data_IF_380922803605
#
_entry.id   IF_380922803605
#
_cell.length_a   1.000
_cell.length_b   1.000
_cell.length_c   1.000
_cell.angle_alpha   90.00
_cell.angle_beta   90.00
_cell.angle_gamma   90.00
#
_symmetry.space_group_name_H-M   'P 1'
#
loop_
_entity.id
_entity.type
_entity.pdbx_description
1 polymer ?
#
# COMPACT_ATOMS: atom_id res chain seq x y z
N UNK A 1 -5.32 -92.21 2.91
CA UNK A 1 -4.15 -90.81 2.52
C UNK A 1 -5.47 -89.86 3.15
N UNK A 2 -5.61 -89.59 4.92
CA UNK A 2 -5.60 -88.66 5.74
C UNK A 2 -5.71 -87.31 5.41
N UNK A 3 -5.84 -86.46 5.36
CA UNK A 3 -5.96 -84.68 5.51
C UNK A 3 -5.06 -84.18 6.43
N UNK A 4 -4.16 -83.30 6.09
CA UNK A 4 -3.46 -82.42 6.88
C UNK A 4 -3.68 -81.24 6.61
N UNK A 5 -4.49 -80.17 7.49
CA UNK A 5 -4.76 -79.04 7.55
C UNK A 5 -3.80 -78.11 8.29
N UNK A 6 -3.25 -77.00 7.32
CA UNK A 6 -2.56 -76.16 8.02
C UNK A 6 -2.77 -75.26 9.22
N UNK A 7 -2.15 -75.77 10.36
CA UNK A 7 -2.46 -74.71 11.97
C UNK A 7 -2.34 -72.98 11.66
N UNK A 8 -3.52 -72.19 11.80
CA UNK A 8 -3.20 -71.02 11.77
C UNK A 8 -2.49 -70.68 12.96
N UNK A 9 -1.76 -69.58 12.69
CA UNK A 9 -0.78 -68.93 14.33
C UNK A 9 -2.13 -68.58 14.52
N UNK A 10 -1.73 -68.24 16.05
CA UNK A 10 -2.79 -66.74 16.50
C UNK A 10 -1.88 -65.73 16.57
N UNK A 11 -2.93 -64.76 15.91
CA UNK A 11 -2.30 -63.17 15.67
C UNK A 11 -2.20 -62.71 17.25
N UNK A 12 -1.00 -61.89 17.27
CA UNK A 12 -0.41 -61.01 18.60
C UNK A 12 -1.66 -60.33 19.03
N UNK A 13 -2.56 -59.84 20.61
CA UNK A 13 -3.21 -59.32 20.50
C UNK A 13 -2.65 -58.06 20.28
N UNK A 14 -3.44 -56.75 20.20
CA UNK A 14 -2.99 -55.45 19.88
C UNK A 14 -2.47 -54.89 20.84
N UNK A 15 -1.39 -54.47 20.99
CA UNK A 15 -0.29 -53.34 21.97
C UNK A 15 -1.72 -52.49 22.01
N UNK A 16 -2.17 -52.36 23.37
CA UNK A 16 -2.70 -50.56 23.50
C UNK A 16 -1.76 -49.70 23.60
N UNK A 17 -1.74 -49.51 21.92
CA UNK A 17 -1.21 -47.72 21.53
C UNK A 17 -1.98 -47.08 22.68
N UNK A 18 -1.71 -46.39 23.79
CA UNK A 18 -2.02 -45.68 24.68
C UNK A 18 -1.29 -44.23 23.64
N UNK A 19 -1.62 -44.16 22.45
CA UNK A 19 -1.67 -43.35 21.63
C UNK A 19 -2.41 -41.86 22.57
N UNK A 20 -1.61 -40.87 22.93
CA UNK A 20 -1.92 -39.66 23.64
C UNK A 20 -2.44 -38.81 22.09
N UNK A 21 -3.59 -38.74 21.79
CA UNK A 21 -3.99 -38.60 20.74
C UNK A 21 -4.21 -36.88 21.06
N UNK A 22 -3.54 -35.83 19.71
CA UNK A 22 -3.58 -34.45 19.85
C UNK A 22 -5.38 -34.06 20.09
N UNK A 23 -5.97 -35.40 19.65
CA UNK A 23 -7.54 -34.84 19.62
C UNK A 23 -8.06 -35.01 20.86
N UNK A 24 -7.81 -36.13 21.54
CA UNK A 24 -8.18 -35.96 23.09
C UNK A 24 -8.43 -34.88 24.15
N UNK A 25 -7.36 -34.33 23.69
CA UNK A 25 -7.19 -32.89 24.43
C UNK A 25 -8.35 -31.85 24.55
N UNK A 26 -8.88 -31.47 25.63
CA UNK A 26 -9.92 -30.38 25.74
C UNK A 26 -9.58 -29.45 25.20
N UNK A 27 -11.03 -28.59 24.60
CA UNK A 27 -11.01 -27.64 23.55
C UNK A 27 -10.70 -26.45 24.23
N UNK A 28 -10.43 -25.87 25.24
CA UNK A 28 -9.60 -24.83 25.08
C UNK A 28 -8.16 -24.88 25.57
N UNK A 29 -7.50 -26.13 25.72
CA UNK A 29 -6.01 -26.30 25.17
C UNK A 29 -6.41 -26.23 23.61
N UNK A 30 -6.75 -26.94 22.99
CA UNK A 30 -7.05 -26.20 21.85
C UNK A 30 -7.08 -24.85 21.17
N UNK A 31 -7.96 -24.41 21.76
CA UNK A 31 -8.07 -22.74 21.54
C UNK A 31 -6.79 -21.77 22.22
N UNK A 32 -6.18 -22.41 23.39
CA UNK A 32 -5.30 -21.76 23.74
C UNK A 32 -3.88 -21.85 22.81
N UNK A 33 -3.67 -23.31 22.59
CA UNK A 33 -2.62 -23.30 20.71
C UNK A 33 -2.42 -22.27 19.73
N UNK A 34 -4.06 -22.40 19.16
CA UNK A 34 -4.19 -21.49 18.38
C UNK A 34 -4.61 -20.35 18.28
N UNK A 35 -4.74 -19.96 19.48
CA UNK A 35 -4.24 -18.07 20.15
C UNK A 35 -2.99 -17.35 20.03
N UNK A 36 -1.89 -18.75 20.67
CA UNK A 36 -0.95 -18.61 20.16
C UNK A 36 -0.21 -18.26 18.91
N UNK A 37 -0.61 -18.77 17.61
CA UNK A 37 0.02 -18.19 16.59
C UNK A 37 -0.72 -17.75 15.37
N UNK A 38 0.13 -17.08 14.91
CA UNK A 38 -0.38 -15.99 13.97
C UNK A 38 -1.70 -16.63 13.28
N UNK A 39 -2.20 -15.33 12.47
CA UNK A 39 -3.95 -15.85 11.98
C UNK A 39 -3.43 -17.18 10.80
N UNK A 40 -2.06 -17.36 10.13
CA UNK A 40 -1.69 -17.79 8.84
C UNK A 40 -1.73 -19.72 9.29
N UNK A 41 -0.82 -19.68 10.43
CA UNK A 41 -0.65 -21.10 10.83
C UNK A 41 -1.85 -21.41 11.89
N UNK A 42 -2.64 -20.69 12.29
CA UNK A 42 -3.82 -21.05 13.42
C UNK A 42 -5.23 -21.60 12.17
N UNK A 43 -4.84 -21.10 10.80
CA UNK A 43 -5.71 -21.57 9.84
C UNK A 43 -5.56 -22.88 9.47
N UNK A 44 -3.95 -23.45 9.73
CA UNK A 44 -3.22 -24.55 8.86
C UNK A 44 -3.46 -25.48 10.05
N UNK A 45 -3.87 -25.76 11.14
CA UNK A 45 -4.32 -26.03 11.89
C UNK A 45 -5.36 -26.73 11.80
N UNK A 46 -6.37 -26.20 10.90
CA UNK A 46 -7.47 -27.01 10.37
C UNK A 46 -7.44 -28.57 9.84
N UNK A 47 -5.91 -28.44 9.10
CA UNK A 47 -6.02 -30.09 8.31
C UNK A 47 -5.17 -31.08 9.49
N UNK A 48 -5.52 -30.71 11.05
CA UNK A 48 -4.14 -31.79 11.73
C UNK A 48 -5.78 -32.49 12.38
N UNK A 49 -7.16 -32.04 12.44
CA UNK A 49 -8.57 -33.45 12.41
C UNK A 49 -9.67 -32.42 12.65
N UNK A 50 -10.71 -32.95 12.61
CA UNK A 50 -11.90 -32.35 13.04
C UNK A 50 -12.25 -31.46 13.86
N UNK A 51 -11.89 -31.91 14.75
CA UNK A 51 -11.66 -30.91 16.04
C UNK A 51 -11.11 -29.51 16.20
N UNK A 52 -10.16 -29.47 15.15
CA UNK A 52 -9.17 -28.30 15.09
C UNK A 52 -9.61 -27.28 13.82
N UNK A 53 -10.92 -27.77 13.13
CA UNK A 53 -11.01 -26.99 11.60
C UNK A 53 -11.53 -25.63 11.59
N UNK A 54 -12.54 -25.03 12.85
CA UNK A 54 -12.95 -24.14 13.11
C UNK A 54 -12.71 -23.31 14.04
N UNK A 55 -11.53 -23.81 15.01
CA UNK A 55 -11.04 -23.54 16.40
C UNK A 55 -10.81 -22.03 16.11
N UNK A 56 -9.71 -21.56 14.69
CA UNK A 56 -8.74 -19.96 14.48
C UNK A 56 -10.33 -18.84 14.02
N UNK A 57 -11.23 -19.44 13.66
CA UNK A 57 -12.40 -18.75 13.45
C UNK A 57 -12.92 -18.05 14.67
N UNK A 58 -12.65 -18.27 16.01
CA UNK A 58 -13.10 -17.86 17.39
C UNK A 58 -11.79 -17.85 18.08
N UNK A 59 -10.29 -18.44 17.86
CA UNK A 59 -9.45 -17.49 18.86
C UNK A 59 -9.09 -16.17 18.20
N UNK A 60 -8.59 -15.61 19.40
CA UNK A 60 -8.05 -14.34 19.14
C UNK A 60 -6.21 -14.63 18.99
N UNK A 61 -5.72 -14.98 17.56
CA UNK A 61 -4.65 -15.04 16.96
C UNK A 61 -3.95 -13.84 16.43
N UNK A 62 -2.82 -13.58 16.51
CA UNK A 62 -2.32 -12.43 16.46
C UNK A 62 -2.27 -11.83 14.78
N UNK A 63 -3.13 -10.74 13.93
CA UNK A 63 -3.68 -10.89 13.14
C UNK A 63 -2.98 -10.43 11.50
N UNK A 64 -1.86 -11.20 11.57
CA UNK A 64 -0.97 -10.38 10.59
C UNK A 64 -1.15 -11.64 9.56
N UNK A 65 -1.77 -10.92 8.95
CA UNK A 65 -2.80 -11.83 7.80
C UNK A 65 -2.06 -11.27 6.61
N UNK A 66 -0.42 -11.77 6.48
CA UNK A 66 0.16 -11.80 5.53
C UNK A 66 0.35 -12.41 3.78
N UNK A 67 0.10 -12.10 2.97
CA UNK A 67 -0.02 -12.93 1.79
C UNK A 67 -0.60 -14.22 1.67
N UNK A 68 -1.83 -14.61 2.03
CA UNK A 68 -2.38 -15.81 2.04
C UNK A 68 -3.50 -15.50 0.43
N UNK A 69 -3.52 -17.27 -0.23
CA UNK A 69 -4.09 -17.03 -1.67
C UNK A 69 -5.18 -17.11 -1.47
N UNK A 70 -6.18 -17.16 -0.34
CA UNK A 70 -7.57 -17.46 0.28
C UNK A 70 -7.95 -16.78 1.03
N UNK A 71 -7.25 -14.91 1.61
CA UNK A 71 -7.50 -14.49 2.07
C UNK A 71 -9.34 -13.86 2.34
N UNK A 72 -9.99 -14.27 0.95
CA UNK A 72 -11.55 -13.99 1.42
C UNK A 72 -12.54 -14.74 2.55
N UNK A 73 -11.85 -16.01 2.43
CA UNK A 73 -12.46 -17.26 3.06
C UNK A 73 -12.21 -16.69 4.76
N UNK A 74 -10.46 -16.30 5.08
CA UNK A 74 -10.91 -16.45 5.96
C UNK A 74 -11.18 -15.06 6.11
N UNK A 75 -11.12 -13.45 5.85
CA UNK A 75 -11.03 -12.67 6.16
C UNK A 75 -12.57 -12.67 6.65
N UNK A 76 -13.89 -13.09 5.70
CA UNK A 76 -15.24 -13.40 6.00
C UNK A 76 -15.84 -14.09 7.59
N UNK A 77 -14.58 -15.55 7.84
CA UNK A 77 -14.86 -15.93 8.99
C UNK A 77 -14.20 -15.77 10.06
N UNK A 78 -13.25 -15.46 9.91
CA UNK A 78 -12.62 -14.68 11.61
C UNK A 78 -13.52 -13.38 12.06
N UNK A 79 -13.75 -14.15 13.36
CA UNK A 79 -14.42 -13.38 14.15
C UNK A 79 -13.83 -11.85 14.74
N UNK A 80 -12.60 -12.10 15.12
CA UNK A 80 -11.75 -10.95 15.69
C UNK A 80 -11.41 -9.40 14.63
N UNK A 81 -11.33 -8.76 15.56
CA UNK A 81 -10.59 -7.20 14.78
C UNK A 81 -9.55 -8.33 14.11
N UNK A 82 -8.90 -6.84 13.08
CA UNK A 82 -7.68 -7.23 12.43
C UNK A 82 -7.12 -6.22 12.48
N UNK A 83 -6.38 -5.68 12.57
CA UNK A 83 -5.43 -4.33 13.39
C UNK A 83 -4.68 -4.14 12.07
N UNK A 84 -3.65 -5.40 11.56
CA UNK A 84 -2.80 -5.02 10.30
C UNK A 84 -3.13 -5.93 8.92
N UNK A 85 -3.03 -5.35 8.16
CA UNK A 85 -3.52 -6.24 6.78
C UNK A 85 -2.05 -5.81 5.80
N UNK A 86 -1.20 -7.00 5.41
CA UNK A 86 -0.40 -6.81 4.57
C UNK A 86 -0.54 -7.60 2.91
N UNK A 87 -0.75 -7.01 1.91
CA UNK A 87 -1.34 -8.11 0.57
C UNK A 87 -0.23 -7.48 -0.54
N UNK A 88 0.94 -8.01 -0.70
CA UNK A 88 1.28 -7.93 -2.28
C UNK A 88 0.31 -8.79 -3.25
N UNK A 89 -0.18 -7.89 -3.95
CA UNK A 89 -1.54 -8.38 -5.17
C UNK A 89 -0.39 -8.52 -6.37
N UNK A 90 -0.84 -9.76 -6.98
CA UNK A 90 -0.02 -10.11 -8.60
C UNK A 90 -1.66 -9.23 -9.33
N UNK A 91 -1.04 -9.15 -10.34
CA UNK A 91 -2.04 -8.77 -11.18
C UNK A 91 -3.43 -8.99 -11.60
N UNK A 92 -3.39 -10.58 -11.81
CA UNK A 92 -4.93 -11.54 -11.85
C UNK A 92 -5.31 -11.39 -10.17
N UNK A 93 -4.97 -10.88 -9.45
CA UNK A 93 -5.59 -10.67 -8.23
C UNK A 93 -6.38 -9.57 -7.56
N UNK A 94 -5.63 -8.70 -8.46
CA UNK A 94 -6.11 -6.91 -8.29
C UNK A 94 -7.65 -6.60 -7.35
N UNK A 95 -8.45 -7.25 -8.12
CA UNK A 95 -10.27 -7.10 -7.92
C UNK A 95 -10.29 -7.80 -6.72
N UNK A 96 -9.86 -9.02 -5.83
CA UNK A 96 -9.94 -9.43 -4.74
C UNK A 96 -9.76 -8.17 -3.52
N UNK A 97 -8.87 -7.19 -3.75
CA UNK A 97 -8.62 -5.65 -2.87
C UNK A 97 -9.51 -4.97 -2.78
N UNK A 98 -11.25 -5.37 -3.57
CA UNK A 98 -12.35 -4.49 -3.22
C UNK A 98 -13.26 -5.23 -2.36
N UNK A 99 -13.17 -6.54 -2.85
CA UNK A 99 -14.05 -7.77 -1.53
C UNK A 99 -13.60 -7.64 -0.13
N UNK A 100 -12.08 -7.11 0.14
CA UNK A 100 -11.25 -7.66 1.20
C UNK A 100 -11.09 -5.89 2.23
N UNK A 101 -11.42 -4.82 1.79
CA UNK A 101 -11.45 -3.67 1.91
C UNK A 101 -12.63 -3.05 2.92
N UNK A 102 -14.23 -3.29 2.53
CA UNK A 102 -15.11 -3.62 3.13
C UNK A 102 -14.50 -4.17 4.73
N UNK A 103 -14.48 -5.69 4.28
CA UNK A 103 -14.34 -6.87 5.29
C UNK A 103 -13.47 -6.23 6.59
N UNK A 104 -12.26 -5.31 6.38
CA UNK A 104 -11.11 -5.12 7.10
C UNK A 104 -11.67 -3.83 7.76
N UNK A 105 -12.32 -2.54 6.85
CA UNK A 105 -13.46 -1.69 7.19
C UNK A 105 -14.41 -2.17 8.99
N UNK A 106 -14.83 -3.03 8.56
CA UNK A 106 -15.56 -4.06 9.12
C UNK A 106 -15.06 -4.33 10.46
N UNK A 107 -13.71 -4.82 10.31
CA UNK A 107 -13.01 -5.47 11.35
C UNK A 107 -12.13 -4.19 12.49
N UNK A 108 -12.40 -2.77 12.12
CA UNK A 108 -11.01 -1.74 12.55
C UNK A 108 -9.58 -1.83 12.15
N UNK A 109 -9.55 -1.92 11.09
CA UNK A 109 -7.93 -2.17 10.74
C UNK A 109 -7.49 -0.39 10.57
N UNK A 110 -6.46 -0.80 11.00
CA UNK A 110 -5.58 0.55 11.72
C UNK A 110 -3.94 0.77 10.65
N UNK A 111 -3.47 -0.58 10.18
CA UNK A 111 -2.39 -0.79 9.07
C UNK A 111 -3.29 -1.36 8.08
N UNK A 112 -3.17 -1.08 6.84
CA UNK A 112 -3.15 -1.11 5.65
C UNK A 112 -2.12 -0.99 4.95
N UNK A 113 -1.67 -2.11 4.00
CA UNK A 113 -0.42 -2.04 3.31
C UNK A 113 -0.76 -2.67 2.20
N UNK A 114 -1.40 -2.20 0.69
CA UNK A 114 -1.32 -2.73 -0.62
C UNK A 114 -0.77 -2.73 -1.81
N UNK A 115 -0.10 -3.74 -1.92
CA UNK A 115 1.10 -3.25 -3.38
C UNK A 115 1.10 -4.07 -4.42
N UNK A 116 0.52 -3.66 -5.67
CA UNK A 116 -0.45 -4.00 -6.74
C UNK A 116 1.18 -4.20 -7.98
N UNK A 117 1.31 -5.18 -7.86
CA UNK A 117 2.44 -5.32 -9.31
C UNK A 117 1.99 -5.10 -10.30
N UNK A 118 2.35 -3.86 -10.33
CA UNK A 118 2.63 -3.25 -12.04
C UNK A 118 3.78 -3.65 -13.12
N UNK A 119 3.15 -4.59 -13.86
CA UNK A 119 3.88 -4.48 -15.17
C UNK A 119 4.31 -2.96 -15.89
N UNK A 120 5.33 -3.16 -17.21
CA UNK A 120 5.50 -1.98 -17.95
C UNK A 120 4.34 -1.80 -18.64
N UNK A 121 3.11 -2.16 -18.94
CA UNK A 121 1.97 -2.41 -20.02
C UNK A 121 0.58 -2.66 -19.25
N UNK A 122 0.46 -2.89 -17.85
CA UNK A 122 -0.45 -3.11 -17.11
C UNK A 122 -1.13 -1.73 -16.50
N UNK A 123 -2.48 -1.73 -17.08
CA UNK A 123 -2.76 -0.23 -16.30
C UNK A 123 -3.16 0.03 -14.66
N UNK A 124 -2.87 0.71 -13.96
CA UNK A 124 -3.07 0.75 -12.69
C UNK A 124 -4.52 0.13 -12.24
N UNK A 125 -4.52 -0.50 -11.39
CA UNK A 125 -5.85 -0.92 -10.33
C UNK A 125 -6.63 0.11 -9.98
N UNK A 126 -8.16 0.32 -10.64
CA UNK A 126 -8.64 1.06 -10.00
C UNK A 126 -9.48 0.68 -8.53
N UNK A 127 -9.24 1.40 -7.56
CA UNK A 127 -9.63 1.24 -5.86
C UNK A 127 -11.12 1.03 -6.21
N UNK A 128 -11.92 0.95 -5.70
CA UNK A 128 -13.42 1.02 -5.25
C UNK A 128 -13.27 2.04 -4.05
N UNK A 129 -14.32 2.78 -3.84
CA UNK A 129 -14.59 4.21 -2.83
C UNK A 129 -14.70 3.35 -1.81
N UNK A 130 -15.14 1.90 -1.32
CA UNK A 130 -14.91 1.39 -0.28
C UNK A 130 -13.67 1.53 0.53
N UNK A 131 -12.05 2.02 0.04
CA UNK A 131 -11.11 1.96 0.68
C UNK A 131 -11.49 3.58 1.63
N UNK A 132 -12.16 4.15 1.71
CA UNK A 132 -12.72 5.61 2.76
C UNK A 132 -13.52 4.73 3.88
N UNK A 133 -14.17 3.52 3.80
CA UNK A 133 -14.82 3.10 4.88
C UNK A 133 -13.91 2.97 6.00
N UNK A 134 -12.45 2.58 5.66
CA UNK A 134 -11.27 2.21 7.36
C UNK A 134 -11.13 3.31 7.81
N UNK A 135 -12.13 3.89 8.13
CA UNK A 135 -11.81 4.95 9.83
C UNK A 135 -10.84 4.90 10.68
N UNK A 136 -10.44 3.62 11.15
CA UNK A 136 -9.56 3.51 11.76
C UNK A 136 -8.23 3.31 11.77
N UNK A 137 -8.07 3.84 10.18
CA UNK A 137 -6.80 3.63 10.21
C UNK A 137 -5.56 4.70 10.30
N UNK A 138 -4.41 4.25 10.95
CA UNK A 138 -3.69 5.31 11.39
C UNK A 138 -2.25 4.99 10.44
N UNK A 139 -2.08 4.12 9.55
CA UNK A 139 -1.21 3.97 8.67
C UNK A 139 -2.18 3.30 6.99
N UNK A 140 -1.75 4.08 6.19
CA UNK A 140 -2.06 3.76 4.32
C UNK A 140 -0.89 3.38 3.84
N UNK A 141 -0.74 2.40 3.59
CA UNK A 141 0.68 2.35 1.99
C UNK A 141 -0.13 1.99 0.86
N UNK A 142 0.09 2.36 -0.30
CA UNK A 142 -0.79 1.99 -1.39
C UNK A 142 0.77 2.22 -2.69
N UNK A 143 0.80 0.98 -3.25
CA UNK A 143 1.58 1.17 -4.60
C UNK A 143 1.21 0.35 -5.43
N UNK A 144 1.15 1.21 -6.70
CA UNK A 144 0.73 1.02 -7.71
C UNK A 144 -1.06 0.80 -8.17
N UNK A 145 -1.57 1.61 -8.00
CA UNK A 145 -3.05 1.77 -7.99
C UNK A 145 -3.29 3.05 -7.55
N UNK A 146 -5.24 3.04 -8.33
CA UNK A 146 -5.71 4.10 -8.26
C UNK A 146 -6.66 4.60 -7.15
N UNK A 147 -6.91 5.74 -6.85
CA UNK A 147 -7.60 5.87 -5.46
C UNK A 147 -8.45 7.02 -6.34
N UNK A 148 -9.92 6.65 -5.75
CA UNK A 148 -11.84 6.68 -6.65
C UNK A 148 -11.63 8.40 -5.95
N UNK A 149 -12.20 9.38 -6.68
CA UNK A 149 -12.77 10.47 -5.76
C UNK A 149 -13.49 9.86 -4.39
N UNK A 150 -13.13 10.59 -3.32
CA UNK A 150 -13.89 10.47 -2.26
C UNK A 150 -15.20 10.71 -2.51
N UNK A 151 -16.38 9.94 -2.00
CA UNK A 151 -17.69 9.97 -2.14
C UNK A 151 -18.16 11.56 -1.17
N UNK A 152 -19.30 12.01 -1.23
CA UNK A 152 -19.39 13.59 -0.68
C UNK A 152 -20.17 13.00 0.51
N UNK A 153 -19.37 13.57 1.26
CA UNK A 153 -19.80 13.52 2.40
C UNK A 153 -18.85 12.54 3.74
N UNK A 154 -17.87 11.63 2.84
CA UNK A 154 -17.18 10.58 3.50
C UNK A 154 -16.08 11.51 3.50
N UNK A 155 -15.57 11.69 5.13
CA UNK A 155 -14.42 12.47 5.20
C UNK A 155 -13.06 11.56 5.74
N UNK A 156 -11.85 11.59 4.57
CA UNK A 156 -10.71 10.59 4.19
C UNK A 156 -10.90 9.80 5.31
N UNK A 157 -9.20 9.83 6.03
CA UNK A 157 -8.71 8.94 7.28
C UNK A 157 -8.54 10.05 8.37
N UNK A 158 -9.15 10.23 9.45
CA UNK A 158 -9.32 11.16 10.30
C UNK A 158 -8.18 11.04 12.02
N UNK A 159 -7.69 9.40 11.66
CA UNK A 159 -7.03 8.96 12.44
C UNK A 159 -5.59 8.92 11.84
N UNK A 160 -5.48 9.06 10.45
CA UNK A 160 -4.56 9.03 10.16
C UNK A 160 -2.88 9.53 10.21
N UNK A 161 -1.96 8.77 10.58
CA UNK A 161 -0.43 9.45 11.26
C UNK A 161 -0.10 9.12 10.33
N UNK A 162 0.49 8.17 8.87
CA UNK A 162 1.20 7.78 8.09
C UNK A 162 0.01 7.43 6.92
N UNK A 163 0.90 8.31 5.92
CA UNK A 163 0.41 7.96 4.06
C UNK A 163 1.95 7.97 3.46
N UNK A 164 1.83 6.77 2.58
CA UNK A 164 2.89 6.22 1.81
C UNK A 164 2.24 5.81 0.52
N UNK A 165 2.27 6.54 -0.35
CA UNK A 165 1.56 6.56 -1.57
C UNK A 165 3.25 6.67 -2.93
N UNK A 166 3.37 5.06 -3.73
CA UNK A 166 3.95 5.14 -4.69
C UNK A 166 3.33 4.81 -5.98
N UNK A 167 3.77 5.43 -6.91
CA UNK A 167 3.02 5.23 -8.17
C UNK A 167 1.06 4.87 -8.23
N UNK A 168 0.74 6.02 -7.36
CA UNK A 168 -0.83 5.83 -7.32
C UNK A 168 -1.47 7.24 -8.47
N UNK A 169 -2.31 7.00 -8.90
CA UNK A 169 -2.86 7.44 -9.82
C UNK A 169 -4.13 8.42 -9.00
N UNK A 170 -4.64 9.85 -9.20
CA UNK A 170 -5.57 9.97 -8.94
C UNK A 170 -6.45 10.57 -9.90
N UNK A 171 -7.38 9.78 -10.36
CA UNK A 171 -7.92 9.92 -12.22
C UNK A 171 -8.98 10.59 -11.96
N UNK A 172 -10.65 10.68 -11.02
CA UNK A 172 -11.35 11.69 -11.35
C UNK A 172 -10.65 12.96 -10.43
N UNK A 173 -10.14 13.90 -9.35
CA UNK A 173 -9.99 14.77 -8.95
C UNK A 173 -8.70 14.93 -9.00
N UNK A 174 -8.07 14.80 -10.16
CA UNK A 174 -6.61 14.96 -9.84
C UNK A 174 -5.57 15.26 -8.71
N UNK A 175 -4.94 16.40 -8.72
CA UNK A 175 -4.25 16.91 -7.84
C UNK A 175 -5.27 17.28 -6.54
N UNK A 176 -6.34 17.91 -6.66
CA UNK A 176 -7.75 18.26 -5.75
C UNK A 176 -8.12 16.87 -4.62
N UNK A 177 -8.08 15.81 -5.54
CA UNK A 177 -8.10 14.77 -4.24
C UNK A 177 -6.91 14.40 -3.60
N UNK A 178 -5.93 14.30 -3.70
CA UNK A 178 -4.34 14.38 -3.37
C UNK A 178 -4.89 15.27 -1.84
N UNK A 179 -5.00 16.67 -2.35
CA UNK A 179 -5.00 17.46 -1.42
C UNK A 179 -6.41 17.57 -0.22
N UNK A 180 -7.23 17.45 -0.57
CA UNK A 180 -8.78 16.76 0.36
C UNK A 180 -8.37 15.35 0.99
N UNK A 181 -7.84 14.60 0.14
CA UNK A 181 -6.99 13.02 1.47
C UNK A 181 -6.42 13.61 2.57
N UNK A 182 -5.14 14.60 2.18
CA UNK A 182 -4.55 15.23 3.03
C UNK A 182 -4.99 16.21 3.84
N UNK A 183 -5.68 16.90 3.73
CA UNK A 183 -6.47 18.08 4.61
C UNK A 183 -7.65 16.75 5.63
N UNK A 184 -8.18 15.54 4.90
CA UNK A 184 -9.30 15.29 5.96
C UNK A 184 -8.25 14.27 7.09
N UNK A 185 -6.95 14.13 6.99
CA UNK A 185 -6.07 13.55 7.84
C UNK A 185 -5.50 14.71 8.89
N UNK A 186 -6.13 15.26 9.53
CA UNK A 186 -5.90 16.31 10.61
C UNK A 186 -3.97 15.69 11.44
N UNK A 187 -4.30 14.18 11.83
CA UNK A 187 -3.14 13.50 12.56
C UNK A 187 -2.03 13.35 11.83
N UNK A 188 -1.71 13.58 10.53
CA UNK A 188 -0.95 13.24 9.65
C UNK A 188 0.48 13.60 10.14
N UNK A 189 1.16 12.66 10.32
CA UNK A 189 2.58 12.84 10.58
C UNK A 189 4.06 12.91 9.79
N UNK A 190 3.64 11.48 9.02
CA UNK A 190 4.71 11.24 7.61
C UNK A 190 4.09 11.14 6.32
N UNK A 191 4.20 11.39 5.56
CA UNK A 191 3.68 11.76 4.65
C UNK A 191 5.22 11.29 3.28
N UNK A 192 4.63 10.59 2.11
CA UNK A 192 5.50 9.88 1.56
C UNK A 192 4.61 9.85 0.08
N UNK A 193 5.29 10.69 -0.83
CA UNK A 193 4.52 10.26 -2.12
C UNK A 193 5.97 10.70 -3.26
N UNK A 194 5.08 9.56 -3.97
CA UNK A 194 6.42 8.70 -4.77
C UNK A 194 5.84 8.48 -6.54
N UNK A 195 6.49 8.95 -7.40
CA UNK A 195 5.58 9.30 -8.49
C UNK A 195 4.41 8.95 -8.79
N UNK A 196 3.74 9.76 -8.35
CA UNK A 196 2.30 10.22 -8.35
C UNK A 196 1.70 10.43 -9.93
N UNK A 197 0.75 9.96 -10.57
CA UNK A 197 0.09 10.37 -11.55
C UNK A 197 -1.70 11.23 -11.70
N UNK A 198 -1.21 11.77 -11.72
CA UNK A 198 -2.79 13.17 -12.06
C UNK A 198 -3.14 13.61 -13.86
N UNK A 199 -4.40 13.45 -14.15
CA UNK A 199 -4.72 13.72 -15.77
C UNK A 199 -4.39 14.60 -15.80
N UNK A 200 -3.84 15.76 -15.05
CA UNK A 200 -3.62 17.20 -15.99
C UNK A 200 -2.07 17.12 -16.12
N UNK A 201 -1.08 15.93 -16.07
CA UNK A 201 -0.19 15.65 -16.65
C UNK A 201 0.36 15.34 -18.26
N UNK A 202 -1.27 15.01 -19.12
CA UNK A 202 -1.38 14.53 -20.48
C UNK A 202 -1.53 15.84 -20.90
N UNK A 203 -2.33 17.16 -20.55
CA UNK A 203 -2.54 18.01 -21.39
C UNK A 203 -1.19 19.09 -21.53
N UNK A 204 -0.14 19.13 -21.39
CA UNK A 204 0.81 19.92 -21.19
C UNK A 204 1.89 20.26 -22.69
N UNK A 205 1.42 20.90 -23.25
CA UNK A 205 1.94 21.12 -24.51
C UNK A 205 3.14 21.92 -24.42
N UNK A 206 4.30 21.11 -24.50
CA UNK A 206 5.53 21.75 -24.18
C UNK A 206 6.35 23.30 -24.30
N UNK A 207 5.35 23.79 -25.24
CA UNK A 207 5.14 25.55 -25.91
C UNK A 207 4.45 26.30 -24.83
N UNK A 208 3.18 25.97 -23.98
CA UNK A 208 2.82 26.94 -23.56
C UNK A 208 2.60 26.27 -22.10
N UNK A 209 3.54 27.12 -21.51
CA UNK A 209 3.60 26.94 -19.88
C UNK A 209 2.10 27.73 -19.12
N UNK A 210 1.54 26.85 -19.22
CA UNK A 210 0.50 26.54 -18.31
C UNK A 210 0.89 25.78 -17.46
N UNK A 211 0.57 26.43 -16.17
CA UNK A 211 1.07 26.26 -14.79
C UNK A 211 0.67 24.81 -14.13
N UNK A 212 1.69 23.82 -13.76
CA UNK A 212 0.89 23.14 -13.28
C UNK A 212 0.12 23.48 -11.72
N UNK A 213 -0.95 22.79 -11.69
CA UNK A 213 -1.90 23.01 -10.52
C UNK A 213 -1.56 22.97 -9.32
N UNK A 214 -1.02 23.83 -8.62
CA UNK A 214 -0.10 24.39 -7.13
C UNK A 214 -0.58 22.97 -6.40
N UNK A 215 -0.24 22.19 -6.11
CA UNK A 215 -0.41 21.13 -4.91
C UNK A 215 -0.23 21.90 -3.63
N UNK A 216 -1.59 22.27 -2.68
CA UNK A 216 -0.58 22.71 -1.66
C UNK A 216 -1.11 21.90 -0.15
N UNK A 217 -0.07 21.51 0.35
CA UNK A 217 0.41 20.54 1.42
C UNK A 217 -0.49 21.42 2.64
N UNK A 218 -1.57 20.88 2.81
CA UNK A 218 -1.90 21.21 4.37
C UNK A 218 -2.20 20.24 5.40
N UNK A 219 -1.03 20.33 6.20
CA UNK A 219 -0.85 19.05 7.23
C UNK A 219 0.42 19.83 8.37
N UNK A 220 -0.58 20.51 9.48
CA UNK A 220 -0.02 21.11 10.53
C UNK A 220 0.84 20.21 11.63
N UNK A 221 0.48 19.21 11.42
CA UNK A 221 1.03 18.30 12.66
C UNK A 221 2.41 16.89 11.62
N UNK A 222 2.52 18.08 10.63
CA UNK A 222 3.92 16.80 9.48
C UNK A 222 5.23 17.33 9.94
N UNK A 223 5.72 16.15 10.33
CA UNK A 223 7.10 16.32 10.61
C UNK A 223 8.30 15.48 9.46
N UNK A 224 7.48 14.28 8.91
CA UNK A 224 8.40 13.95 7.57
C UNK A 224 7.63 14.09 6.28
N UNK A 225 8.60 14.81 5.38
CA UNK A 225 7.92 15.31 3.79
C UNK A 225 8.80 14.28 3.39
N UNK A 226 8.03 13.39 2.00
CA UNK A 226 8.94 12.93 1.25
C UNK A 226 8.66 13.01 0.01
N UNK A 227 9.06 13.78 -1.37
CA UNK A 227 8.07 13.88 -2.49
C UNK A 227 9.44 13.99 -3.06
N UNK A 228 9.07 12.76 -4.41
CA UNK A 228 9.65 11.98 -5.56
C UNK A 228 8.77 11.82 -6.97
N UNK A 229 9.40 12.92 -7.69
CA UNK A 229 8.67 12.73 -9.09
C UNK A 229 9.31 12.66 -9.92
N UNK A 230 8.94 12.57 -11.11
CA UNK A 230 9.72 12.44 -12.43
C UNK A 230 9.70 13.87 -13.15
N UNK A 231 8.75 15.02 -13.13
CA UNK A 231 8.48 15.92 -13.27
C UNK A 231 8.47 16.74 -12.06
N UNK A 232 8.63 18.57 -11.61
CA UNK A 232 8.31 19.40 -10.71
C UNK A 232 6.78 19.48 -10.81
N UNK A 233 6.21 19.25 -10.16
CA UNK A 233 4.36 19.28 -10.01
C UNK A 233 4.20 20.85 -9.49
N UNK A 234 5.01 21.58 -9.94
CA UNK A 234 4.70 22.98 -8.83
C UNK A 234 4.18 22.74 -7.09
N UNK A 235 4.84 21.74 -6.40
CA UNK A 235 4.64 21.66 -4.94
C UNK A 235 4.95 22.96 -4.04
N UNK A 236 3.86 23.23 -3.61
CA UNK A 236 3.73 24.18 -2.55
C UNK A 236 2.91 24.10 -1.28
N UNK A 237 4.37 24.21 -0.35
CA UNK A 237 4.56 23.91 0.86
C UNK A 237 3.53 24.72 1.81
N UNK A 238 2.97 24.42 2.67
CA UNK A 238 2.19 26.18 3.59
C UNK A 238 3.28 25.92 4.11
N UNK A 239 2.74 26.80 6.01
CA UNK A 239 3.66 26.68 6.86
C UNK A 239 3.71 25.41 7.28
N UNK A 240 4.45 24.29 7.65
CA UNK A 240 4.35 23.52 8.30
C UNK A 240 5.05 23.45 9.50
N UNK A 241 4.52 24.07 10.63
CA UNK A 241 5.23 24.39 12.25
C UNK A 241 6.27 23.23 12.41
N UNK A 242 5.45 21.79 12.68
CA UNK A 242 5.95 20.83 13.09
C UNK A 242 7.01 20.09 12.39
N UNK A 243 7.77 20.42 10.84
CA UNK A 243 8.07 19.83 10.15
C UNK A 243 9.73 19.43 10.36
N UNK A 244 10.47 18.24 10.68
CA UNK A 244 11.48 17.74 10.91
C UNK A 244 12.35 17.80 9.85
N UNK A 245 12.10 17.14 9.24
CA UNK A 245 12.48 16.38 8.02
C UNK A 245 11.95 16.92 6.39
N UNK A 246 12.37 16.84 5.34
CA UNK A 246 12.21 17.06 3.78
C UNK A 246 12.90 16.46 3.14
N UNK A 247 12.80 15.72 2.35
CA UNK A 247 13.02 15.08 1.35
C UNK A 247 12.48 15.11 -0.11
N UNK A 248 12.97 16.03 -1.00
CA UNK A 248 12.54 15.75 -2.36
C UNK A 248 13.87 15.77 -3.52
N UNK A 249 13.11 14.83 -3.98
CA UNK A 249 14.11 14.36 -5.44
C UNK A 249 13.05 14.39 -6.34
N UNK A 250 13.33 15.47 -7.53
CA UNK A 250 12.73 15.41 -8.94
C UNK A 250 14.07 14.89 -10.16
N UNK A 251 13.02 13.98 -10.69
CA UNK A 251 14.05 13.50 -11.83
C UNK A 251 14.33 14.30 -13.05
N UNK A 252 13.74 15.06 -13.33
CA UNK A 252 14.00 16.14 -14.59
C UNK A 252 12.97 17.57 -13.79
N UNK A 253 13.64 18.53 -13.88
CA UNK A 253 13.22 20.07 -13.47
C UNK A 253 12.89 20.80 -14.42
N UNK A 254 11.69 22.21 -13.84
CA UNK A 254 11.47 23.04 -14.92
C UNK A 254 12.56 24.59 -14.17
N UNK A 255 12.50 25.10 -15.32
CA UNK A 255 13.48 26.43 -14.69
C UNK A 255 13.03 27.58 -14.27
N UNK A 256 11.27 27.33 -13.70
CA UNK A 256 10.57 28.48 -13.01
C UNK A 256 10.11 27.88 -11.71
N UNK A 257 10.95 26.60 -11.06
CA UNK A 257 10.48 26.62 -9.21
C UNK A 257 10.85 27.70 -8.79
N UNK A 258 9.61 28.49 -7.97
CA UNK A 258 10.78 29.00 -6.55
C UNK A 258 11.20 28.43 -6.05
N UNK A 259 12.34 27.95 -6.08
CA UNK A 259 12.94 27.53 -4.69
C UNK A 259 13.40 28.13 -3.44
N UNK A 260 13.47 30.01 -3.48
CA UNK A 260 13.24 30.35 -2.44
C UNK A 260 11.82 30.32 -1.98
N UNK A 261 11.22 30.35 -2.20
CA UNK A 261 9.91 30.00 -1.61
C UNK A 261 9.71 28.87 -0.85
N UNK A 262 9.86 27.75 -1.97
CA UNK A 262 10.04 26.53 -1.04
C UNK A 262 10.97 26.33 0.23
N UNK A 263 11.97 26.62 0.19
CA UNK A 263 13.29 27.11 1.09
C UNK A 263 13.43 27.95 2.33
N UNK A 264 12.47 29.06 2.08
CA UNK A 264 11.81 30.06 3.10
C UNK A 264 10.90 29.05 4.20
N UNK A 265 10.01 27.79 3.27
CA UNK A 265 9.14 27.69 4.09
C UNK A 265 9.55 26.56 4.74
N UNK A 266 10.61 25.92 4.61
CA UNK A 266 11.63 24.60 5.22
C UNK A 266 12.46 25.07 5.72
N UNK A 267 12.87 26.41 5.79
CA UNK A 267 13.97 27.27 6.99
C UNK A 267 14.30 26.47 7.95
N UNK A 268 13.39 26.17 8.94
CA UNK A 268 13.31 25.57 10.54
C UNK A 268 13.87 23.71 10.31
N UNK A 269 13.80 22.88 9.30
CA UNK A 269 13.90 21.61 9.49
C UNK A 269 15.15 21.61 9.75
N UNK A 270 15.34 20.17 10.75
CA UNK A 270 16.39 19.62 10.94
C UNK A 270 17.36 18.58 9.77
N UNK A 271 15.94 18.28 8.61
CA UNK A 271 17.23 17.46 7.86
C UNK A 271 16.78 17.60 6.40
N UNK A 272 17.53 18.32 5.86
CA UNK A 272 16.81 19.15 4.21
C UNK A 272 17.60 18.26 2.97
N UNK A 273 16.90 16.98 2.50
CA UNK A 273 17.71 16.71 1.40
C UNK A 273 17.06 16.96 -0.20
N UNK A 274 17.81 17.79 -0.61
CA UNK A 274 17.25 17.90 -2.09
C UNK A 274 18.38 17.27 -3.12
N UNK A 275 17.50 16.34 -3.73
CA UNK A 275 17.89 15.28 -4.88
C UNK A 275 17.44 16.10 -6.16
N UNK A 276 18.18 16.58 -6.87
CA UNK A 276 18.15 17.47 -8.35
C UNK A 276 19.43 16.99 -9.38
N UNK A 277 18.74 16.71 -10.77
CA UNK A 277 19.76 16.02 -11.64
C UNK A 277 20.60 17.35 -11.73
N UNK A 278 21.83 17.05 -12.31
CA UNK A 278 22.75 18.19 -13.05
C UNK A 278 22.19 18.51 -14.32
N UNK A 279 21.94 19.87 -14.54
CA UNK A 279 21.32 20.33 -15.69
C UNK A 279 22.26 19.52 -16.82
N UNK A 280 20.90 18.77 -17.96
CA UNK A 280 21.21 18.60 -19.16
C UNK A 280 20.67 19.57 -20.22
N UNK A 281 22.39 20.73 -20.19
CA UNK A 281 22.06 21.25 -21.49
C UNK A 281 22.13 20.69 -22.60
N UNK A 282 20.39 20.87 -22.56
CA UNK A 282 19.79 20.25 -24.25
C UNK A 282 20.96 21.60 -24.85
N UNK A 283 21.83 21.59 -25.37
CA UNK A 283 22.08 22.55 -26.57
C UNK A 283 21.27 22.26 -27.77
N UNK A 284 20.64 23.36 -27.83
CA UNK A 284 20.11 23.66 -29.39
C UNK A 284 21.17 24.18 -30.41
N UNK A 285 21.57 22.70 -30.99
CA UNK A 285 22.68 22.89 -31.73
C UNK A 285 21.66 23.57 -33.10
N UNK A 286 21.60 24.65 -32.77
CA UNK A 286 20.96 25.73 -34.35
C UNK A 286 21.75 27.17 -34.24
N UNK A 287 22.86 27.28 -34.95
CA UNK A 287 23.53 27.84 -35.88
C UNK A 287 24.83 27.55 -36.32
N UNK A 288 24.56 26.56 -37.07
CA UNK A 288 26.21 27.03 -38.03
C UNK A 288 25.81 27.60 -39.19
N UNK A 289 25.67 28.84 -39.56
CA UNK A 289 25.12 28.63 -41.15
C UNK A 289 26.08 28.37 -41.97
N UNK A 290 25.83 27.95 -43.09
CA UNK A 290 26.28 27.21 -44.69
C UNK A 290 27.60 28.48 -44.76
N UNK A 291 28.80 27.92 -45.38
CA UNK A 291 29.53 28.43 -46.22
C UNK A 291 29.12 28.40 -47.99
N UNK A 292 28.54 29.70 -47.86
CA UNK A 292 28.45 29.75 -49.70
C UNK A 292 29.73 29.73 -50.27
N UNK A 293 29.97 28.73 -51.33
CA UNK A 293 31.20 28.40 -51.98
C UNK A 293 30.80 29.13 -53.02
N UNK A 294 31.30 30.10 -53.60
CA UNK A 294 30.95 30.89 -54.50
C UNK A 294 31.97 30.00 -55.73
N UNK A 295 31.33 29.93 -56.57
CA UNK A 295 31.96 29.37 -57.76
C UNK A 295 32.49 30.11 -58.69
N UNK A 296 33.60 30.60 -58.66
CA UNK A 296 34.34 30.97 -60.21
C UNK A 296 34.74 30.59 -61.13
N UNK A 297 34.13 29.85 -62.04
CA UNK A 297 34.35 30.07 -63.19
C UNK A 297 33.20 29.95 -64.22
#
# INVERSE_FOLDING_TARGET
>A
MEASSPRRKPRPAPAEESETSLESLPSEIHERIVSLLPVRYAVRTSAVSRAWRRIWESAPASPSIGAMTYADDVLARYSHPVRSFFFHLPEESFQCSDDWVPLLAGKGVQTLRLHFSQGRDVEPHYMDVSIFSCRELTFLDLIGCDIPAAPAGLVGFPNLTKLYLHGVGFPDNGVRGLEELIAESPLLQVLWLDKLWFPEDEDVDEQDGHGFEELVIRAPNLRNLRIVSEYDNGWQIEELPCIEKVEISSDNYTTNRDFMRLLTRVARVRELSLKMPKRFSVYHDSDCPSPHLMDFM
#
